data_IF_728913126894
#
_entry.id   IF_728913126894
#
_cell.length_a   1.000
_cell.length_b   1.000
_cell.length_c   1.000
_cell.angle_alpha   90.00
_cell.angle_beta   90.00
_cell.angle_gamma   90.00
#
_symmetry.space_group_name_H-M   'P 1'
#
loop_
_entity.id
_entity.type
_entity.pdbx_description
1 polymer ?
#
# COMPACT_ATOMS: atom_id res chain seq x y z
N UNK A 1 -0.18 45.05 9.81
CA UNK A 1 0.02 43.24 9.27
C UNK A 1 -0.25 41.78 9.77
N UNK A 2 -1.37 41.78 10.46
CA UNK A 2 -2.26 41.00 10.75
C UNK A 2 -3.20 40.47 9.69
N UNK A 3 -2.99 39.29 9.07
CA UNK A 3 -3.54 38.01 8.07
C UNK A 3 -3.36 37.68 7.17
N UNK A 4 -2.41 36.91 6.94
CA UNK A 4 -2.06 36.46 5.83
C UNK A 4 -1.32 34.84 6.43
N UNK A 5 -1.08 34.38 7.67
CA UNK A 5 0.15 33.27 7.91
C UNK A 5 -0.70 31.48 8.07
N UNK A 6 -2.44 31.57 8.26
CA UNK A 6 -2.68 30.55 9.04
C UNK A 6 -3.80 29.98 7.65
N UNK A 7 -3.82 29.60 6.65
CA UNK A 7 -4.77 28.53 6.31
C UNK A 7 -3.91 27.22 5.35
N UNK A 8 -2.98 26.70 5.56
CA UNK A 8 -2.43 26.13 5.05
C UNK A 8 -2.80 24.61 5.99
N UNK A 9 -4.67 24.34 5.45
CA UNK A 9 -5.21 23.33 6.10
C UNK A 9 -4.50 21.95 5.13
N UNK A 10 -3.66 21.64 6.69
CA UNK A 10 -3.12 20.70 6.81
C UNK A 10 -4.31 19.06 6.48
N UNK A 11 -4.52 18.80 5.40
CA UNK A 11 -5.53 17.68 4.95
C UNK A 11 -5.12 16.52 6.12
N UNK A 12 -5.96 16.70 6.77
CA UNK A 12 -5.87 15.10 7.71
C UNK A 12 -5.97 13.84 7.07
N UNK A 13 -4.70 13.54 7.44
CA UNK A 13 -4.30 12.05 6.81
C UNK A 13 -4.69 11.23 7.37
N UNK A 14 -5.81 10.59 6.91
CA UNK A 14 -6.44 9.13 8.02
C UNK A 14 -5.36 8.28 7.41
N UNK A 15 -4.42 7.76 8.50
CA UNK A 15 -4.01 6.66 8.12
C UNK A 15 -4.54 5.26 7.87
N UNK A 16 -5.44 4.90 8.33
CA UNK A 16 -6.44 3.72 8.21
C UNK A 16 -6.99 3.56 6.68
N UNK A 17 -7.57 5.04 6.03
CA UNK A 17 -7.87 5.20 4.91
C UNK A 17 -6.33 4.95 4.02
N UNK A 18 -5.41 5.33 4.22
CA UNK A 18 -3.93 5.39 3.51
C UNK A 18 -3.80 4.00 2.84
N UNK A 19 -3.74 2.91 4.34
CA UNK A 19 -3.58 1.16 4.39
C UNK A 19 -4.31 0.43 3.90
N UNK A 20 -6.36 0.67 3.64
CA UNK A 20 -7.24 0.08 2.56
C UNK A 20 -6.82 0.43 1.66
N UNK A 21 -6.33 1.53 1.12
CA UNK A 21 -5.88 2.14 -0.14
C UNK A 21 -4.87 1.12 -0.56
N UNK A 22 -4.11 0.68 -0.09
CA UNK A 22 -2.48 -0.09 -0.85
C UNK A 22 -3.18 -1.46 -0.69
N UNK A 23 -4.21 -1.94 0.47
CA UNK A 23 -4.16 -3.76 0.93
C UNK A 23 -5.93 -3.81 -0.69
N UNK A 24 -6.32 -2.66 -1.37
CA UNK A 24 -7.02 -3.17 -1.82
C UNK A 24 -6.28 -2.82 -3.36
N UNK A 25 -5.35 -2.21 -3.42
CA UNK A 25 -4.13 -2.12 -4.92
C UNK A 25 -3.51 -3.69 -4.62
N UNK A 26 -2.73 -4.31 -3.60
CA UNK A 26 -2.29 -5.43 -3.50
C UNK A 26 -2.99 -6.44 -3.94
N UNK A 27 -4.66 -6.56 -2.94
CA UNK A 27 -5.47 -7.24 -2.98
C UNK A 27 -6.39 -7.65 -4.67
N UNK A 28 -6.10 -6.88 -5.43
CA UNK A 28 -6.62 -6.79 -7.11
C UNK A 28 -4.87 -6.74 -8.21
N UNK A 29 -4.27 -6.17 -7.60
CA UNK A 29 -2.84 -6.85 -8.26
C UNK A 29 -2.04 -7.60 -8.24
N UNK A 30 -1.93 -7.98 -7.65
CA UNK A 30 -1.32 -9.85 -7.16
C UNK A 30 -2.06 -10.97 -7.88
N UNK A 31 -3.11 -10.85 -7.83
CA UNK A 31 -4.11 -11.88 -8.28
C UNK A 31 -4.06 -11.87 -9.99
N UNK A 32 -4.18 -10.50 -10.43
CA UNK A 32 -3.83 -10.20 -11.52
C UNK A 32 -2.51 -10.83 -12.49
N UNK A 33 -1.45 -10.43 -11.60
CA UNK A 33 -0.13 -11.15 -12.19
C UNK A 33 0.31 -11.90 -12.25
N UNK A 34 -0.66 -12.77 -11.24
CA UNK A 34 -0.72 -14.30 -11.16
C UNK A 34 -1.27 -15.14 -12.44
N UNK A 35 -2.44 -14.43 -12.68
CA UNK A 35 -3.68 -14.78 -13.80
C UNK A 35 -2.75 -14.55 -14.96
N UNK A 36 -1.52 -13.45 -15.70
CA UNK A 36 -0.99 -13.16 -16.52
C UNK A 36 0.26 -14.33 -16.53
N UNK A 37 0.84 -14.23 -15.26
CA UNK A 37 1.82 -15.50 -15.24
C UNK A 37 1.10 -17.07 -16.14
N UNK A 38 -0.14 -17.37 -15.48
CA UNK A 38 -0.50 -18.59 -15.74
C UNK A 38 -1.19 -18.86 -16.79
N UNK A 39 -1.22 -17.71 -17.54
CA UNK A 39 -1.42 -17.42 -19.16
C UNK A 39 -1.18 -17.56 -20.06
N UNK A 40 0.27 -17.20 -19.75
CA UNK A 40 1.84 -16.90 -20.43
C UNK A 40 2.96 -18.14 -19.88
N UNK A 41 3.65 -17.61 -20.38
CA UNK A 41 5.27 -18.54 -19.74
C UNK A 41 5.45 -18.40 -18.68
N UNK A 42 5.22 -19.80 -18.31
CA UNK A 42 5.15 -20.01 -16.50
C UNK A 42 6.93 -20.71 -16.13
N UNK A 43 7.78 -20.33 -16.92
CA UNK A 43 9.62 -21.44 -16.73
C UNK A 43 9.96 -20.43 -15.97
N UNK A 44 9.39 -19.04 -15.33
CA UNK A 44 9.72 -18.49 -14.19
C UNK A 44 8.77 -18.02 -13.83
N UNK A 45 9.17 -18.03 -12.13
CA UNK A 45 7.75 -17.76 -11.39
C UNK A 45 8.20 -16.22 -10.92
N UNK A 46 8.28 -15.33 -11.71
CA UNK A 46 7.93 -13.80 -11.83
C UNK A 46 7.31 -13.19 -10.56
N UNK A 47 5.88 -13.96 -10.83
CA UNK A 47 5.14 -12.88 -9.44
C UNK A 47 5.41 -12.81 -7.88
N UNK A 48 6.06 -14.17 -7.69
CA UNK A 48 6.74 -14.58 -6.98
C UNK A 48 7.13 -13.50 -5.98
N UNK A 49 8.72 -12.70 -6.48
CA UNK A 49 9.51 -11.54 -6.16
C UNK A 49 8.61 -10.42 -5.90
N UNK A 50 7.54 -9.88 -7.01
CA UNK A 50 6.53 -8.97 -6.90
C UNK A 50 5.64 -9.21 -5.48
N UNK A 51 4.74 -10.32 -5.60
CA UNK A 51 4.29 -10.65 -4.11
C UNK A 51 4.96 -10.29 -2.71
N UNK A 52 6.05 -10.94 -2.71
CA UNK A 52 7.21 -11.01 -1.59
C UNK A 52 7.86 -9.02 -1.33
N UNK A 53 7.89 -8.60 -2.16
CA UNK A 53 8.71 -7.64 -2.18
C UNK A 53 7.17 -6.61 -1.61
N UNK A 54 6.21 -5.96 -2.17
CA UNK A 54 4.96 -5.60 -1.91
C UNK A 54 4.33 -5.80 -0.44
N UNK A 55 4.54 -7.31 -0.29
CA UNK A 55 3.76 -8.35 0.58
C UNK A 55 4.30 -7.23 2.11
N UNK A 56 5.40 -7.69 1.68
CA UNK A 56 6.94 -6.92 2.97
C UNK A 56 5.97 -5.47 3.06
N UNK A 57 6.19 -4.47 1.86
CA UNK A 57 5.77 -3.26 2.02
C UNK A 57 4.27 -3.04 2.64
N UNK A 58 3.39 -3.87 2.69
CA UNK A 58 1.74 -3.89 2.72
C UNK A 58 1.99 -4.13 4.60
N UNK A 59 2.86 -5.07 5.01
CA UNK A 59 3.23 -5.70 6.47
C UNK A 59 3.37 -4.65 7.22
N UNK A 60 4.56 -3.67 6.85
CA UNK A 60 4.89 -2.91 7.31
C UNK A 60 4.21 -1.65 7.68
N UNK A 61 3.45 -1.87 6.69
CA UNK A 61 2.14 -0.02 6.45
C UNK A 61 1.36 -0.41 7.57
N UNK A 62 0.63 -1.82 7.48
CA UNK A 62 0.09 -1.99 8.88
C UNK A 62 0.44 -2.29 10.33
N UNK A 63 1.39 -2.62 10.60
CA UNK A 63 2.70 -2.37 11.54
C UNK A 63 2.52 -1.01 11.79
N UNK A 64 3.13 0.38 10.64
CA UNK A 64 2.55 1.35 11.57
C UNK A 64 1.81 2.33 11.63
N UNK A 65 0.43 1.20 11.02
CA UNK A 65 -0.88 2.21 11.51
C UNK A 65 -1.55 2.10 12.46
N UNK A 66 -1.47 -0.08 13.12
CA UNK A 66 -2.11 -0.47 13.76
C UNK A 66 -1.66 -1.28 15.18
N UNK A 67 -0.42 -1.19 14.95
CA UNK A 67 0.85 -1.83 15.94
C UNK A 67 1.93 -1.02 16.46
N UNK A 68 2.53 -0.37 15.94
CA UNK A 68 3.43 0.96 15.89
C UNK A 68 3.15 2.15 16.56
N UNK A 69 1.60 2.55 16.13
CA UNK A 69 1.16 3.45 17.17
C UNK A 69 1.65 4.00 18.39
N UNK A 70 2.51 4.63 19.26
CA UNK A 70 2.62 4.62 20.10
C UNK A 70 1.69 6.39 19.69
N UNK A 71 1.15 6.35 21.48
CA UNK A 71 0.49 7.17 21.91
C UNK A 71 0.95 8.64 22.10
#
# INVERSE_FOLDING_TARGET
>A
MRHLANEHTVAQINPKKGFRIHLLVFALTIPALWLIWFFTDRNYLWPLWQTAAWGTGLLFHYLGVFVLKRK
#
